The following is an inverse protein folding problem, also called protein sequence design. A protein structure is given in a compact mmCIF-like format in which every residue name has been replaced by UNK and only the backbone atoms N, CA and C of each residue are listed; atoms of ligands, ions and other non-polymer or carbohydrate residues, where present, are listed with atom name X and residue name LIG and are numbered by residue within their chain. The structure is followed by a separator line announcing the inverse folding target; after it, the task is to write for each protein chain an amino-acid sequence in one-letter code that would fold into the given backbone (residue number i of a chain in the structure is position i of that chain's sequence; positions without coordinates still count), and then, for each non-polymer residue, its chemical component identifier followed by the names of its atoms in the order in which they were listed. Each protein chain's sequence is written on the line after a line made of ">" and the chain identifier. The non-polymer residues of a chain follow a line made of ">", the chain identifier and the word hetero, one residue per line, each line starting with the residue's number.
data_IF_473112941592
#
_entry.id   IF_473112941592
#
_cell.length_a   1.000
_cell.length_b   1.000
_cell.length_c   1.000
_cell.angle_alpha   90.00
_cell.angle_beta   90.00
_cell.angle_gamma   90.00
#
_symmetry.space_group_name_H-M   'P 1'
#
loop_
_entity.id
_entity.type
_entity.pdbx_description
1 polymer ?
#
# COMPACT_ATOMS: atom_id res chain seq x y z
N UNK A 1 -11.67 15.41 -7.46
CA UNK A 1 -10.84 14.66 -8.10
C UNK A 1 -10.30 13.84 -7.93
N UNK A 2 -10.27 12.04 -8.27
CA UNK A 2 -9.81 10.89 -8.03
C UNK A 2 -8.03 11.32 -8.30
N UNK A 3 -7.89 10.95 -6.98
CA UNK A 3 -6.06 10.67 -7.62
C UNK A 3 -5.03 9.16 -7.81
N UNK A 4 -4.35 9.30 -8.77
CA UNK A 4 -3.86 7.42 -8.92
C UNK A 4 -2.54 7.87 -8.66
N UNK A 5 -1.76 6.86 -8.03
CA UNK A 5 -0.76 6.47 -8.26
C UNK A 5 0.40 5.36 -8.48
N UNK A 6 1.34 5.32 -9.48
CA UNK A 6 1.27 3.99 -9.75
C UNK A 6 3.11 4.56 -8.89
N UNK A 7 3.10 2.70 -8.37
CA UNK A 7 4.46 2.84 -7.58
C UNK A 7 4.95 1.64 -8.03
N UNK A 8 6.41 1.64 -8.73
CA UNK A 8 7.32 0.90 -9.23
C UNK A 8 8.61 0.56 -9.31
N UNK A 9 9.03 -0.72 -8.68
CA UNK A 9 10.65 -0.72 -8.20
C UNK A 9 10.93 0.08 -7.44
N UNK A 10 10.34 -0.33 -6.14
CA UNK A 10 10.67 0.43 -5.21
C UNK A 10 11.04 -0.74 -3.90
N UNK A 11 12.08 0.06 -3.08
CA UNK A 11 13.15 -0.89 -1.99
C UNK A 11 12.23 -0.26 -0.66
N UNK A 12 11.99 -0.49 0.36
CA UNK A 12 10.96 0.36 1.43
C UNK A 12 11.91 -0.67 2.80
N UNK A 13 12.32 0.18 3.34
CA UNK A 13 12.57 -0.04 4.59
C UNK A 13 11.98 -0.25 5.45
N UNK A 14 11.13 -0.33 6.70
CA UNK A 14 10.73 -0.40 7.91
C UNK A 14 9.61 0.95 8.14
N UNK A 15 8.75 0.13 6.82
CA UNK A 15 7.94 1.33 6.69
C UNK A 15 6.78 1.55 8.05
N UNK A 16 6.46 2.22 8.63
CA UNK A 16 5.88 2.69 9.80
C UNK A 16 4.30 2.90 9.25
N UNK A 17 3.88 2.73 8.79
CA UNK A 17 2.39 2.69 8.30
C UNK A 17 2.04 1.89 7.53
N UNK A 18 2.24 2.13 6.04
CA UNK A 18 2.37 1.54 4.90
C UNK A 18 3.03 2.17 3.74
N UNK A 19 3.40 1.36 2.64
CA UNK A 19 4.15 1.97 1.09
C UNK A 19 3.49 2.94 1.04
N UNK A 20 1.68 2.64 0.57
CA UNK A 20 0.75 3.79 -0.20
C UNK A 20 -0.51 3.54 0.91
N UNK A 21 -1.29 4.74 1.10
CA UNK A 21 -2.49 4.82 1.25
C UNK A 21 -3.59 5.74 0.42
N UNK A 22 -4.64 4.73 -0.01
CA UNK A 22 -5.89 5.59 -0.95
C UNK A 22 -7.14 5.83 0.13
N UNK A 23 -7.87 7.29 -0.38
CA UNK A 23 -8.91 7.18 0.22
C UNK A 23 -10.14 6.45 -0.37
N UNK A 24 -10.95 5.60 0.07
CA UNK A 24 -11.82 5.16 -0.89
C UNK A 24 -13.06 6.01 -1.18
N UNK A 25 -13.30 6.71 -0.25
CA UNK A 25 -14.55 8.06 -0.61
C UNK A 25 -14.36 9.02 -1.76
N UNK A 26 -13.07 8.97 -1.92
CA UNK A 26 -12.29 9.85 -3.00
C UNK A 26 -12.22 9.33 -4.97
N UNK A 27 -12.31 8.17 -4.08
CA UNK A 27 -11.99 6.66 -5.48
C UNK A 27 -10.64 7.09 -5.82
N UNK A 28 -9.44 7.04 -4.83
CA UNK A 28 -8.36 7.52 -5.50
C UNK A 28 -7.82 5.93 -5.08
N UNK A 29 -6.91 5.67 -6.13
CA UNK A 29 -5.89 4.68 -6.45
C UNK A 29 -4.78 4.35 -6.59
N UNK A 30 -4.36 3.43 -5.84
CA UNK A 30 -2.75 2.63 -5.82
C UNK A 30 -2.73 1.77 -6.96
N UNK A 31 -1.69 1.47 -8.20
CA UNK A 31 -1.48 0.86 -8.78
C UNK A 31 0.25 0.02 -8.70
N UNK A 32 0.75 -1.01 -8.25
CA UNK A 32 1.91 -1.24 -7.15
C UNK A 32 1.99 -2.61 -8.12
N UNK A 33 3.78 -2.65 -8.53
CA UNK A 33 4.58 -3.40 -9.37
C UNK A 33 5.74 -3.35 -8.92
N UNK A 34 6.67 -4.91 -8.40
CA UNK A 34 8.19 -4.71 -8.03
C UNK A 34 8.01 -4.68 -6.97
N UNK A 35 7.39 -4.32 -5.44
CA UNK A 35 7.47 -3.52 -4.62
C UNK A 35 8.26 -4.81 -3.32
N UNK A 36 9.44 -4.59 -2.81
CA UNK A 36 10.09 -4.98 -2.26
C UNK A 36 10.03 -3.98 -0.59
N UNK A 37 9.60 -4.57 0.23
CA UNK A 37 9.86 -4.55 2.19
C UNK A 37 10.99 -5.62 2.47
N UNK A 38 11.62 -4.25 3.52
CA UNK A 38 12.40 -4.97 4.47
C UNK A 38 12.24 -4.42 5.73
N UNK A 39 11.48 -5.35 6.62
CA UNK A 39 11.98 -5.28 8.08
C UNK A 39 13.25 -5.52 8.76
N UNK A 40 13.67 -4.82 9.78
CA UNK A 40 14.23 -5.24 10.50
C UNK A 40 14.50 -6.54 11.84
N UNK A 41 12.74 -5.92 11.88
CA UNK A 41 12.37 -6.90 13.37
C UNK A 41 12.12 -8.45 12.35
N UNK A 42 11.91 -8.73 11.25
CA UNK A 42 11.66 -9.45 10.88
C UNK A 42 9.79 -9.88 10.64
N UNK A 43 9.23 -8.67 10.89
CA UNK A 43 7.69 -8.84 10.57
C UNK A 43 6.98 -8.80 8.94
N UNK A 44 6.42 -9.96 8.58
CA UNK A 44 6.41 -10.07 7.22
C UNK A 44 4.75 -9.34 7.23
N UNK A 45 4.09 -9.18 8.17
CA UNK A 45 2.64 -8.09 8.70
C UNK A 45 2.99 -6.99 7.81
N UNK A 46 3.43 -6.40 7.26
CA UNK A 46 3.47 -4.82 6.49
C UNK A 46 2.02 -4.92 5.69
N UNK A 47 1.64 -3.39 5.80
CA UNK A 47 0.81 -2.86 5.12
C UNK A 47 1.33 -2.07 4.01
N UNK A 48 1.11 -3.26 2.84
CA UNK A 48 1.27 -2.73 1.23
C UNK A 48 1.19 -1.49 0.82
N UNK A 49 -0.18 -1.68 0.93
CA UNK A 49 -1.44 -0.43 0.51
C UNK A 49 -2.44 -0.46 1.55
N UNK A 50 -2.98 0.70 1.62
CA UNK A 50 -3.80 0.79 3.09
C UNK A 50 -4.90 1.45 2.47
N UNK A 51 -6.35 1.41 2.77
CA UNK A 51 -7.29 2.38 2.45
C UNK A 51 -7.78 2.96 3.22
N UNK A 52 -8.38 4.37 3.17
CA UNK A 52 -8.82 4.92 4.41
C UNK A 52 -10.01 5.89 4.09
N UNK A 53 -10.83 6.31 4.61
CA UNK A 53 -11.89 7.29 4.35
C UNK A 53 -11.46 8.71 4.47
N UNK A 54 -11.62 9.69 3.84
CA UNK A 54 -11.02 10.69 4.19
C UNK A 54 -12.26 11.60 4.74
N UNK A 55 -11.77 12.45 5.59
CA UNK A 55 -12.19 13.35 6.35
C UNK A 55 -11.49 14.81 7.25
N UNK A 56 -11.90 15.48 8.08
CA UNK A 56 -11.04 16.14 9.16
C UNK A 56 -10.04 15.19 10.07
N UNK A 57 -10.64 14.22 10.24
CA UNK A 57 -10.50 12.96 10.76
C UNK A 57 -10.36 11.65 10.22
N UNK A 58 -9.18 11.40 9.43
CA UNK A 58 -9.44 10.22 8.71
C UNK A 58 -9.41 8.83 9.08
N UNK A 59 -10.13 7.99 9.34
CA UNK A 59 -10.00 6.76 9.47
C UNK A 59 -9.53 5.34 8.60
N UNK A 60 -9.00 4.60 8.84
CA UNK A 60 -8.34 3.54 8.29
C UNK A 60 -9.72 2.74 8.31
N UNK A 61 -9.61 2.07 6.99
CA UNK A 61 -11.15 1.14 6.36
C UNK A 61 -10.47 -0.49 6.15
N UNK A 62 -9.14 -0.49 5.76
CA UNK A 62 -8.62 -1.56 5.53
C UNK A 62 -6.98 -1.49 4.79
N UNK A 63 -6.72 -2.97 4.49
CA UNK A 63 -5.02 -2.78 3.67
C UNK A 63 -5.16 -3.91 2.75
N UNK A 64 -4.30 -4.10 1.58
CA UNK A 64 -4.06 -5.39 0.94
C UNK A 64 -4.59 -5.08 -0.66
N UNK A 65 -4.20 -5.98 -1.69
CA UNK A 65 -5.05 -5.94 -3.03
C UNK A 65 -6.49 -5.62 -2.60
N UNK A 66 -6.97 -5.09 -3.30
CA UNK A 66 -8.23 -4.27 -3.40
C UNK A 66 -8.79 -3.97 -4.42
N UNK A 67 -9.03 -4.24 -5.77
CA UNK A 67 -10.34 -3.87 -6.59
C UNK A 67 -9.05 -2.99 -7.22
N UNK A 68 -9.87 -1.98 -7.49
CA UNK A 68 -9.47 0.21 -8.13
C UNK A 68 -8.66 0.25 -6.97
N UNK A 69 -8.78 -0.07 -5.76
CA UNK A 69 -7.88 1.05 -4.78
C UNK A 69 -6.88 0.69 -5.02
N UNK A 70 -6.39 -0.40 -4.36
CA UNK A 70 -4.73 -1.19 -4.41
C UNK A 70 -4.74 -2.25 -5.63
N UNK A 71 -4.55 -1.89 -6.78
CA UNK A 71 -4.50 -2.74 -7.88
C UNK A 71 -3.21 -3.47 -7.79
N UNK A 72 -2.85 -4.65 -6.95
CA UNK A 72 -1.78 -5.99 -7.01
C UNK A 72 -1.96 -7.01 -6.82
N UNK A 73 -0.98 -7.62 -7.25
CA UNK A 73 -0.80 -9.76 -6.98
C UNK A 73 0.10 -9.70 -5.56
N UNK A 74 0.19 -10.91 -5.29
CA UNK A 74 0.86 -11.42 -4.30
C UNK A 74 2.35 -11.45 -4.98
N UNK A 75 2.84 -11.32 -6.71
CA UNK A 75 4.01 -11.68 -7.23
C UNK A 75 4.24 -9.77 -7.41
N UNK A 76 3.40 -9.11 -7.24
CA UNK A 76 4.07 -8.25 -6.97
C UNK A 76 4.86 -6.92 -5.79
N UNK A 77 4.74 -7.64 -4.47
CA UNK A 77 5.41 -7.27 -3.63
C UNK A 77 6.22 -8.32 -2.81
N UNK A 78 7.48 -8.27 -1.73
CA UNK A 78 8.42 -9.38 -2.05
C UNK A 78 8.80 -8.62 -0.59
N UNK A 79 7.98 -9.12 0.56
CA UNK A 79 8.37 -9.31 2.05
C UNK A 79 9.32 -9.79 2.74
N UNK A 80 10.60 -9.27 3.19
CA UNK A 80 11.70 -10.32 3.22
C UNK A 80 12.86 -10.84 2.44
N UNK A 81 12.14 -10.98 1.24
CA UNK A 81 12.57 -11.87 0.32
C UNK A 81 13.88 -11.17 -0.36
N UNK A 82 14.91 -11.93 -0.32
CA UNK A 82 16.09 -11.48 -1.00
C UNK A 82 16.34 -11.14 -2.43
#
# INVERSE_FOLDING_TARGET
>A
IPRKVTVENVYAIDPLVSVVTVNKNNNDQATLKNIYVKTTDGKKNVKVCQWSQASKTPSNLGDGPSGKLCQYSSSDVHINED
#
